data_IF_081153460337
#
_entry.id   IF_081153460337
#
_cell.length_a   1.000
_cell.length_b   1.000
_cell.length_c   1.000
_cell.angle_alpha   90.00
_cell.angle_beta   90.00
_cell.angle_gamma   90.00
#
_symmetry.space_group_name_H-M   'P 1'
#
loop_
_entity.id
_entity.type
_entity.pdbx_description
1 polymer ?
#
# COMPACT_ATOMS: atom_id res chain seq x y z
N UNK A 1 -3.40 -66.46 15.44
CA UNK A 1 -4.06 -65.97 14.43
C UNK A 1 -4.69 -64.68 14.78
N UNK A 2 -5.26 -64.72 16.05
CA UNK A 2 -5.71 -63.12 17.02
C UNK A 2 -5.12 -62.39 16.40
N UNK A 3 -3.76 -61.92 16.98
CA UNK A 3 -2.45 -61.33 17.11
C UNK A 3 -2.33 -60.39 16.03
N UNK A 4 -2.94 -60.80 14.82
CA UNK A 4 -2.21 -60.42 13.60
C UNK A 4 -3.50 -59.60 13.25
N UNK A 5 -4.75 -60.08 13.07
CA UNK A 5 -5.82 -59.17 13.02
C UNK A 5 -5.82 -58.00 13.91
N UNK A 6 -5.55 -57.78 14.92
CA UNK A 6 -5.63 -56.92 15.96
C UNK A 6 -4.62 -55.55 15.15
N UNK A 7 -3.35 -56.43 15.04
CA UNK A 7 -2.61 -55.06 14.24
C UNK A 7 -2.70 -53.99 13.05
N UNK A 8 -3.63 -55.49 12.09
CA UNK A 8 -3.60 -55.08 10.73
C UNK A 8 -4.93 -54.08 11.09
N UNK A 9 -6.05 -54.10 12.21
CA UNK A 9 -6.98 -53.24 12.60
C UNK A 9 -6.81 -51.72 13.04
N UNK A 10 -5.35 -51.85 13.60
CA UNK A 10 -4.89 -50.65 14.29
C UNK A 10 -4.19 -49.92 13.17
N UNK A 11 -3.57 -50.72 11.87
CA UNK A 11 -2.92 -50.24 11.09
C UNK A 11 -4.34 -49.48 10.22
N UNK A 12 -5.36 -49.85 9.72
CA UNK A 12 -6.15 -49.63 8.79
C UNK A 12 -7.21 -48.20 9.90
N UNK A 13 -7.45 -48.28 11.46
CA UNK A 13 -7.27 -47.24 12.11
C UNK A 13 -6.56 -46.02 11.88
N UNK A 14 -5.43 -46.18 11.47
CA UNK A 14 -4.43 -45.13 11.53
C UNK A 14 -4.38 -44.79 10.14
N UNK A 15 -4.31 -45.35 9.25
CA UNK A 15 -4.44 -45.07 8.06
C UNK A 15 -5.74 -43.78 7.93
N UNK A 16 -6.91 -43.86 8.39
CA UNK A 16 -8.15 -43.20 8.44
C UNK A 16 -8.02 -41.91 9.24
N UNK A 17 -7.05 -41.97 10.29
CA UNK A 17 -6.84 -40.49 10.93
C UNK A 17 -5.67 -39.41 10.64
N UNK A 18 -4.79 -39.94 9.18
CA UNK A 18 -3.88 -39.55 8.42
C UNK A 18 -4.65 -38.03 7.30
N UNK A 19 -6.13 -37.95 7.48
CA UNK A 19 -6.44 -35.99 6.97
C UNK A 19 -6.14 -35.64 8.47
N UNK A 20 -4.71 -34.96 7.96
CA UNK A 20 -4.21 -34.13 8.80
C UNK A 20 -4.91 -32.79 8.07
N UNK A 21 -5.65 -31.96 8.66
CA UNK A 21 -7.25 -30.91 7.70
C UNK A 21 -5.71 -30.25 7.09
N UNK A 22 -5.09 -30.50 5.84
CA UNK A 22 -4.70 -28.92 5.62
C UNK A 22 -5.38 -27.74 5.46
N UNK A 23 -5.22 -26.64 6.37
CA UNK A 23 -5.84 -25.61 6.98
C UNK A 23 -5.43 -24.70 5.76
N UNK A 24 -6.32 -24.70 5.13
CA UNK A 24 -6.62 -23.42 3.53
C UNK A 24 -6.85 -22.14 4.54
N UNK A 25 -6.02 -21.52 4.87
CA UNK A 25 -6.25 -19.67 5.11
C UNK A 25 -6.55 -19.21 3.61
N UNK A 26 -7.38 -18.78 2.82
CA UNK A 26 -7.64 -17.77 2.53
C UNK A 26 -7.09 -16.27 2.34
N UNK A 27 -6.22 -16.06 1.50
CA UNK A 27 -5.87 -14.43 1.75
C UNK A 27 -6.76 -13.06 1.30
N UNK A 28 -7.94 -13.47 0.99
CA UNK A 28 -9.22 -12.95 0.44
C UNK A 28 -10.35 -12.30 1.41
N UNK A 29 -10.45 -12.98 2.30
CA UNK A 29 -11.14 -12.62 3.89
C UNK A 29 -10.48 -11.43 4.29
N UNK A 30 -9.40 -11.34 4.50
CA UNK A 30 -8.45 -9.89 5.14
C UNK A 30 -8.35 -9.12 4.31
N UNK A 31 -8.42 -9.57 3.01
CA UNK A 31 -7.53 -8.41 2.33
C UNK A 31 -9.35 -7.31 1.70
N UNK A 32 -10.18 -8.06 1.49
CA UNK A 32 -11.20 -7.22 1.17
C UNK A 32 -12.01 -6.67 2.56
N UNK A 33 -11.58 -6.73 4.03
CA UNK A 33 -12.04 -6.48 5.20
C UNK A 33 -10.94 -5.13 5.05
N UNK A 34 -9.51 -5.20 5.10
CA UNK A 34 -8.80 -4.13 4.73
C UNK A 34 -8.86 -2.88 3.75
N UNK A 35 -9.39 -3.33 2.40
CA UNK A 35 -9.71 -2.99 1.63
C UNK A 35 -11.47 -1.62 1.86
N UNK A 36 -12.33 -2.40 2.41
CA UNK A 36 -13.55 -2.12 3.08
C UNK A 36 -13.45 -0.77 4.09
N UNK A 37 -12.33 -1.05 5.03
CA UNK A 37 -11.71 -0.43 5.82
C UNK A 37 -10.83 1.37 5.45
N UNK A 38 -10.13 0.60 4.42
CA UNK A 38 -9.87 1.94 3.60
C UNK A 38 -10.72 2.59 2.84
N UNK A 39 -11.57 2.15 2.10
CA UNK A 39 -12.65 2.91 1.30
C UNK A 39 -13.81 3.48 2.53
N UNK A 40 -14.13 3.37 3.64
CA UNK A 40 -14.74 3.74 3.98
C UNK A 40 -14.04 4.86 4.92
N UNK A 41 -12.53 4.82 5.58
CA UNK A 41 -12.02 5.82 5.77
C UNK A 41 -11.82 6.96 4.16
N UNK A 42 -11.57 6.78 3.52
CA UNK A 42 -11.93 7.57 2.48
C UNK A 42 -12.86 8.69 1.81
N UNK A 43 -13.88 7.82 2.35
CA UNK A 43 -15.11 8.10 2.06
C UNK A 43 -15.47 9.21 2.76
N UNK A 44 -15.25 8.93 4.06
CA UNK A 44 -15.51 9.81 5.08
C UNK A 44 -14.67 10.94 5.30
N UNK A 45 -13.43 10.73 5.16
CA UNK A 45 -12.26 12.11 5.39
C UNK A 45 -12.17 12.81 3.97
N UNK A 46 -12.04 12.28 3.27
CA UNK A 46 -11.00 12.45 1.56
C UNK A 46 -12.81 12.68 0.69
N UNK A 47 -13.96 13.07 0.95
CA UNK A 47 -15.09 13.50 0.76
C UNK A 47 -14.46 14.41 -0.87
N UNK A 48 -14.89 15.47 -0.24
CA UNK A 48 -14.21 16.64 -1.16
C UNK A 48 -13.37 16.29 -1.98
N UNK A 49 -12.12 15.59 -1.85
CA UNK A 49 -11.15 15.52 -3.09
C UNK A 49 -11.90 14.63 -3.97
N UNK A 50 -12.42 13.37 -3.54
CA UNK A 50 -12.77 12.05 -3.95
C UNK A 50 -14.25 12.66 -5.21
N UNK A 51 -14.55 13.66 -5.43
CA UNK A 51 -15.94 14.20 -5.58
C UNK A 51 -15.65 15.08 -6.94
N UNK A 52 -14.32 16.17 -6.27
CA UNK A 52 -13.91 17.53 -7.24
C UNK A 52 -13.10 17.22 -8.28
N UNK A 53 -12.78 16.24 -8.78
CA UNK A 53 -11.84 16.05 -10.13
C UNK A 53 -11.74 17.03 -11.07
N UNK A 54 -10.46 17.21 -10.03
CA UNK A 54 -9.14 18.46 -10.25
C UNK A 54 -8.62 18.30 -11.18
N UNK A 55 -8.39 16.97 -12.09
CA UNK A 55 -7.23 16.73 -12.90
C UNK A 55 -6.77 17.54 -13.78
N UNK A 56 -7.53 18.56 -15.06
CA UNK A 56 -7.07 19.47 -15.65
C UNK A 56 -6.55 20.54 -15.16
N UNK A 57 -7.11 21.03 -14.55
CA UNK A 57 -6.69 22.34 -14.06
C UNK A 57 -5.57 22.32 -12.82
N UNK A 58 -5.44 21.29 -12.29
CA UNK A 58 -4.29 21.05 -11.50
C UNK A 58 -2.54 21.12 -12.33
N UNK A 59 -2.87 20.57 -13.15
CA UNK A 59 -1.65 19.70 -14.12
C UNK A 59 -0.97 21.16 -14.44
N UNK A 60 -1.63 22.26 -14.90
CA UNK A 60 -1.35 23.75 -15.19
C UNK A 60 -0.76 23.87 -14.28
N UNK A 61 -1.23 24.29 -13.17
CA UNK A 61 -1.17 25.59 -11.92
C UNK A 61 0.26 24.41 -11.38
N UNK A 62 0.39 23.24 -11.27
CA UNK A 62 1.50 22.93 -10.54
C UNK A 62 2.36 22.06 -11.19
N UNK A 63 2.82 21.97 -12.52
CA UNK A 63 3.73 20.99 -12.91
C UNK A 63 4.98 20.52 -12.49
N UNK A 64 6.12 21.30 -11.92
CA UNK A 64 6.45 20.62 -11.33
C UNK A 64 6.07 19.35 -10.25
N UNK A 65 5.24 20.07 -9.58
CA UNK A 65 5.37 18.99 -8.39
C UNK A 65 4.58 17.57 -8.87
N UNK A 66 3.49 17.90 -9.94
CA UNK A 66 3.30 16.97 -10.74
C UNK A 66 4.75 16.23 -11.54
N UNK A 67 5.46 16.70 -12.28
CA UNK A 67 6.68 15.54 -12.93
C UNK A 67 7.20 15.57 -11.99
N UNK A 68 7.64 16.00 -10.32
CA UNK A 68 8.06 15.11 -9.11
C UNK A 68 7.53 13.97 -8.93
N UNK A 69 6.09 14.12 -8.94
CA UNK A 69 5.68 12.88 -8.42
C UNK A 69 5.54 11.55 -9.46
N UNK A 70 5.62 12.17 -10.45
CA UNK A 70 5.77 11.02 -11.55
C UNK A 70 7.07 10.48 -12.29
N UNK A 71 8.12 10.91 -12.15
CA UNK A 71 9.35 10.57 -12.16
C UNK A 71 9.83 10.01 -10.89
N UNK A 72 9.60 10.26 -9.58
CA UNK A 72 10.46 9.62 -8.80
C UNK A 72 9.26 8.17 -8.66
N UNK A 73 8.00 8.07 -8.88
CA UNK A 73 7.49 6.57 -9.13
C UNK A 73 7.93 5.82 -10.24
N UNK A 74 8.35 6.35 -11.25
CA UNK A 74 9.00 5.74 -12.05
C UNK A 74 10.48 5.56 -11.91
N UNK A 75 10.94 6.21 -11.50
CA UNK A 75 12.26 5.73 -11.15
C UNK A 75 12.06 4.38 -10.39
N UNK A 76 11.23 4.42 -9.13
CA UNK A 76 10.97 3.38 -7.62
C UNK A 76 10.44 2.09 -8.81
N UNK A 77 9.88 2.32 -10.03
CA UNK A 77 9.48 0.91 -10.81
C UNK A 77 10.41 0.62 -11.36
N UNK A 78 11.20 1.26 -11.63
CA UNK A 78 12.63 1.07 -12.56
C UNK A 78 13.33 0.17 -11.53
N UNK A 79 14.07 0.73 -10.58
CA UNK A 79 14.49 0.33 -9.46
C UNK A 79 14.16 -0.85 -8.73
N UNK A 80 12.67 -0.98 -8.79
CA UNK A 80 11.64 -2.65 -8.39
C UNK A 80 12.00 -3.72 -9.23
N UNK A 81 11.76 -3.22 -10.29
CA UNK A 81 11.60 -4.10 -11.30
C UNK A 81 13.31 -5.09 -11.28
N UNK A 82 14.38 -4.43 -11.17
CA UNK A 82 15.34 -4.93 -11.24
C UNK A 82 15.70 -5.45 -9.87
N UNK A 83 14.97 -5.39 -8.98
CA UNK A 83 15.24 -5.98 -7.52
C UNK A 83 14.29 -7.37 -7.27
N UNK A 84 13.65 -6.78 -8.07
CA UNK A 84 12.04 -8.14 -7.78
C UNK A 84 12.14 -9.64 -8.76
N UNK A 85 11.38 -10.27 -8.02
CA UNK A 85 11.61 -11.82 -8.76
C UNK A 85 10.78 -12.25 -8.63
N UNK A 86 9.53 -13.07 -9.34
CA UNK A 86 8.50 -14.06 -9.14
C UNK A 86 8.59 -15.58 -8.69
N UNK A 87 9.94 -16.17 -8.79
CA UNK A 87 10.71 -17.21 -8.33
C UNK A 87 8.95 -18.60 -9.23
N UNK A 88 9.38 -18.23 -10.56
CA UNK A 88 8.51 -19.44 -11.13
C UNK A 88 6.79 -19.30 -10.77
N UNK A 89 6.40 -18.41 -9.85
CA UNK A 89 5.40 -18.10 -9.94
C UNK A 89 4.22 -18.32 -11.85
N UNK A 90 3.20 -18.28 -11.82
CA UNK A 90 2.53 -18.11 -12.39
C UNK A 90 1.49 -16.61 -13.05
N UNK A 91 1.35 -16.35 -13.97
CA UNK A 91 0.70 -15.03 -14.26
C UNK A 91 -0.83 -14.90 -14.41
N UNK A 92 -1.44 -14.36 -13.28
CA UNK A 92 -2.87 -14.60 -13.47
C UNK A 92 -3.73 -12.92 -13.66
N UNK A 93 -3.71 -13.09 -15.35
CA UNK A 93 -4.05 -11.10 -15.06
C UNK A 93 -5.80 -10.77 -14.69
N UNK A 94 -6.65 -11.43 -13.89
CA UNK A 94 -7.94 -11.38 -13.23
C UNK A 94 -7.32 -11.32 -12.01
N UNK A 95 -6.34 -12.07 -11.49
CA UNK A 95 -6.15 -10.77 -10.40
C UNK A 95 -5.37 -10.10 -10.53
N UNK A 96 -4.64 -9.85 -11.36
CA UNK A 96 -3.15 -8.98 -11.23
C UNK A 96 -4.45 -7.65 -11.72
N UNK A 97 -5.81 -7.28 -12.36
CA UNK A 97 -6.66 -6.07 -12.81
C UNK A 97 -6.99 -6.23 -11.46
N UNK A 98 -8.14 -7.33 -11.04
CA UNK A 98 -8.75 -6.86 -9.22
C UNK A 98 -7.86 -6.16 -8.65
N UNK A 99 -6.59 -6.85 -8.74
CA UNK A 99 -5.80 -6.42 -7.56
C UNK A 99 -5.49 -4.41 -7.52
N UNK A 100 -4.82 -4.48 -8.88
CA UNK A 100 -4.63 -3.11 -8.98
C UNK A 100 -5.60 -2.11 -9.03
N UNK A 101 -6.61 -2.49 -9.75
CA UNK A 101 -7.64 -1.30 -9.20
C UNK A 101 -8.17 -1.23 -7.57
N UNK A 102 -8.55 -2.66 -7.18
CA UNK A 102 -9.23 -2.50 -5.52
C UNK A 102 -7.74 -1.65 -4.94
N UNK A 103 -6.99 -2.22 -4.64
CA UNK A 103 -5.80 -1.81 -3.92
C UNK A 103 -5.65 -0.62 -3.77
N UNK A 104 -5.17 -0.46 -5.05
CA UNK A 104 -4.70 1.27 -5.36
C UNK A 104 -5.40 2.37 -5.58
N UNK A 105 -7.16 2.34 -5.79
CA UNK A 105 -7.80 2.72 -4.97
C UNK A 105 -7.89 2.88 -3.23
N UNK A 106 -8.05 1.74 -3.07
CA UNK A 106 -8.62 1.92 -1.40
C UNK A 106 -7.10 2.61 -0.64
N UNK A 107 -5.65 2.02 -0.81
CA UNK A 107 -4.71 2.15 -0.35
C UNK A 107 -4.40 3.43 -0.71
N UNK A 108 -4.24 4.19 -1.35
CA UNK A 108 -4.32 5.74 -1.79
C UNK A 108 -5.33 6.66 -0.99
N UNK A 109 -6.40 6.22 -0.73
CA UNK A 109 -7.91 6.45 0.18
C UNK A 109 -7.20 6.83 1.55
N UNK A 110 -6.39 5.72 1.98
CA UNK A 110 -6.15 5.31 3.23
C UNK A 110 -5.26 5.94 3.61
N UNK A 111 -4.03 6.24 3.00
CA UNK A 111 -3.08 7.12 2.95
C UNK A 111 -3.39 8.46 3.10
N UNK A 112 -3.76 8.87 1.85
CA UNK A 112 -4.58 10.80 2.39
C UNK A 112 -5.09 11.13 3.37
N UNK A 113 -6.12 9.72 4.04
CA UNK A 113 -6.87 9.81 5.11
C UNK A 113 -6.44 9.74 6.18
N UNK A 114 -5.15 9.49 6.39
CA UNK A 114 -3.97 9.32 7.93
C UNK A 114 -3.79 10.80 7.23
N UNK A 115 -3.27 11.08 6.04
CA UNK A 115 -2.80 12.16 5.99
C UNK A 115 -3.44 13.58 6.08
N UNK A 116 -4.63 13.78 5.80
CA UNK A 116 -5.77 14.63 6.45
C UNK A 116 -5.93 14.55 8.39
N UNK A 117 -5.97 13.50 8.40
CA UNK A 117 -6.12 13.16 10.17
C UNK A 117 -4.68 13.49 10.68
N UNK A 118 -4.08 13.81 10.55
CA UNK A 118 -2.60 14.23 11.08
C UNK A 118 -2.63 15.69 10.82
N UNK A 119 -2.81 16.24 9.94
CA UNK A 119 -3.08 17.58 9.00
C UNK A 119 -4.26 18.27 9.92
N UNK A 120 -5.15 17.76 10.04
CA UNK A 120 -6.18 18.28 11.19
C UNK A 120 -5.61 18.23 12.67
N UNK A 121 -4.95 17.38 13.27
CA UNK A 121 -4.70 17.34 14.15
C UNK A 121 -3.61 18.60 14.77
N UNK A 122 -2.84 18.72 13.77
CA UNK A 122 -1.95 19.91 13.69
C UNK A 122 -2.42 21.15 13.46
N UNK A 123 -3.31 21.19 12.46
CA UNK A 123 -4.19 22.71 12.68
C UNK A 123 -4.92 23.02 14.28
N UNK A 124 -5.64 22.15 14.69
CA UNK A 124 -6.04 22.23 16.29
C UNK A 124 -5.31 22.24 17.32
N UNK A 125 -3.69 21.64 17.31
CA UNK A 125 -2.82 21.65 18.20
C UNK A 125 -2.56 23.59 18.01
N UNK A 126 -2.06 23.50 16.99
CA UNK A 126 -1.55 25.00 16.50
C UNK A 126 -2.60 26.32 16.74
N UNK A 127 -3.88 25.91 16.71
CA UNK A 127 -4.98 26.61 17.32
C UNK A 127 -4.98 27.23 18.41
N UNK A 128 -4.99 25.83 19.41
CA UNK A 128 -5.03 26.29 21.21
C UNK A 128 -3.87 26.91 21.37
N UNK A 129 -2.67 26.42 20.77
CA UNK A 129 -1.39 27.44 21.53
C UNK A 129 -1.08 28.79 20.65
N UNK A 130 -2.20 29.07 19.96
CA UNK A 130 -2.08 30.43 19.94
C UNK A 130 -1.84 30.52 18.55
N UNK A 131 -0.83 30.18 18.00
CA UNK A 131 -0.47 29.76 16.88
C UNK A 131 -0.93 29.35 15.60
N UNK A 132 -2.03 30.19 15.16
CA UNK A 132 -3.05 30.29 14.36
C UNK A 132 -2.07 29.94 13.12
N UNK A 133 -2.49 28.80 12.25
CA UNK A 133 -2.19 29.13 10.62
C UNK A 133 -3.27 30.18 10.17
N UNK A 134 -2.73 31.61 9.45
CA UNK A 134 -3.65 32.23 8.60
C UNK A 134 -4.66 32.11 7.66
N UNK A 135 -5.95 32.58 8.04
CA UNK A 135 -6.91 31.85 7.46
C UNK A 135 -6.87 31.99 5.88
N UNK A 136 -5.82 32.87 5.18
CA UNK A 136 -5.87 32.96 3.56
C UNK A 136 -4.41 33.21 3.62
N UNK A 137 -3.73 32.37 3.02
CA UNK A 137 -2.39 32.11 1.80
C UNK A 137 -1.43 32.25 2.93
N UNK A 138 -0.49 31.46 2.50
CA UNK A 138 0.68 31.08 3.41
C UNK A 138 1.37 32.06 4.31
N UNK A 139 1.12 32.80 4.95
CA UNK A 139 1.66 33.56 5.41
C UNK A 139 2.25 33.44 6.41
N UNK A 140 2.10 32.73 7.35
CA UNK A 140 3.16 31.83 8.53
C UNK A 140 3.60 30.61 7.48
N UNK A 141 4.17 30.40 6.71
CA UNK A 141 5.51 29.29 6.59
C UNK A 141 5.15 28.34 7.89
N UNK A 142 6.14 28.68 8.72
CA UNK A 142 5.96 27.73 9.48
C UNK A 142 5.18 26.96 10.11
N UNK A 143 4.11 27.66 10.67
CA UNK A 143 2.55 26.61 10.69
C UNK A 143 2.39 25.67 9.45
N UNK A 144 2.14 26.08 8.16
CA UNK A 144 2.06 25.56 7.12
C UNK A 144 3.69 24.15 7.24
N UNK A 145 4.77 24.70 7.61
CA UNK A 145 5.25 23.47 7.09
C UNK A 145 5.03 22.62 8.19
N UNK A 146 4.61 22.71 9.89
CA UNK A 146 4.30 22.13 10.81
C UNK A 146 3.07 21.14 10.03
N UNK A 147 2.09 22.03 9.79
CA UNK A 147 0.92 21.35 9.30
C UNK A 147 1.29 19.99 8.19
N UNK A 148 2.19 20.94 7.37
CA UNK A 148 2.38 19.84 6.13
C UNK A 148 2.68 18.30 6.82
N UNK A 149 4.37 18.72 7.65
CA UNK A 149 5.44 17.53 8.47
C UNK A 149 4.35 16.89 9.26
N UNK A 150 3.26 16.45 9.79
CA UNK A 150 2.18 16.20 10.88
C UNK A 150 1.55 15.18 9.81
N UNK A 151 1.00 16.05 8.86
CA UNK A 151 0.22 14.95 7.64
C UNK A 151 0.98 13.74 6.76
N UNK A 152 2.20 14.07 6.49
CA UNK A 152 3.48 13.45 5.69
C UNK A 152 3.71 12.82 7.04
N UNK A 153 4.28 12.97 8.26
CA UNK A 153 3.96 12.08 9.45
C UNK A 153 3.20 10.85 9.60
N UNK A 154 2.05 11.01 9.36
CA UNK A 154 0.92 10.23 9.24
C UNK A 154 0.53 9.25 8.52
N UNK A 155 1.02 9.38 7.10
CA UNK A 155 1.44 8.82 6.10
C UNK A 155 2.08 7.76 6.12
N UNK A 156 3.02 8.36 6.64
CA UNK A 156 4.66 7.71 6.85
C UNK A 156 4.22 6.71 8.07
N UNK A 157 3.81 6.59 9.24
CA UNK A 157 3.44 6.25 10.45
C UNK A 157 2.28 4.63 9.42
N UNK A 158 0.71 5.59 8.83
CA UNK A 158 0.09 4.09 8.71
C UNK A 158 0.27 3.54 7.38
N UNK A 159 1.42 4.21 6.28
CA UNK A 159 2.64 3.20 5.02
C UNK A 159 2.85 2.26 5.41
N UNK A 160 4.09 2.66 6.86
CA UNK A 160 5.17 1.62 7.59
C UNK A 160 4.28 0.72 7.76
N UNK A 161 3.22 0.66 9.42
CA UNK A 161 2.42 -0.08 9.61
C UNK A 161 1.67 -1.13 8.80
N UNK A 162 1.47 -0.87 7.62
CA UNK A 162 0.01 -1.76 6.87
C UNK A 162 0.89 -2.65 5.84
N UNK A 163 2.55 -1.94 5.59
CA UNK A 163 3.57 -3.26 5.14
C UNK A 163 4.14 -3.68 6.06
N UNK A 164 4.88 -3.48 7.08
CA UNK A 164 5.02 -4.54 8.19
C UNK A 164 4.15 -5.54 8.65
N UNK A 165 2.86 -5.10 9.11
CA UNK A 165 1.77 -5.97 9.57
C UNK A 165 1.05 -6.52 8.52
N UNK A 166 0.95 -6.10 7.47
CA UNK A 166 -0.42 -7.06 6.60
C UNK A 166 0.55 -7.20 5.32
N UNK A 167 1.05 -6.51 4.85
CA UNK A 167 1.82 -6.82 3.41
C UNK A 167 2.73 -7.71 3.71
N UNK A 168 3.63 -7.41 4.70
CA UNK A 168 4.68 -8.56 4.98
C UNK A 168 4.63 -10.08 5.34
N UNK A 169 3.42 -9.94 5.98
CA UNK A 169 2.64 -11.58 6.23
C UNK A 169 1.82 -12.03 4.77
N UNK A 170 1.60 -11.19 3.68
CA UNK A 170 0.45 -11.71 2.78
C UNK A 170 1.64 -11.97 1.57
N UNK A 171 2.63 -10.78 0.86
CA UNK A 171 3.29 -11.11 -0.12
C UNK A 171 4.44 -12.33 0.05
N UNK A 172 4.48 -13.36 -0.47
CA UNK A 172 5.89 -14.08 -0.65
C UNK A 172 7.35 -13.01 -0.88
N UNK A 173 8.45 -13.97 -0.51
CA UNK A 173 9.49 -13.36 -0.40
C UNK A 173 10.02 -13.45 -1.67
N UNK A 174 10.09 -12.00 -2.30
CA UNK A 174 10.19 -11.89 -3.90
C UNK A 174 11.38 -10.52 -4.35
N UNK A 175 12.32 -10.70 -2.97
CA UNK A 175 13.69 -9.54 -3.43
C UNK A 175 15.00 -10.73 -4.03
N UNK A 176 15.27 -10.22 -4.90
CA UNK A 176 16.39 -10.77 -5.41
C UNK A 176 17.26 -10.45 -3.99
N UNK A 177 18.11 -11.71 -4.07
CA UNK A 177 19.52 -11.71 -3.00
C UNK A 177 21.05 -11.93 -3.85
N UNK A 178 20.59 -12.07 -5.33
CA UNK A 178 22.04 -11.50 -5.59
C UNK A 178 22.64 -10.50 -5.09
N UNK A 179 24.08 -10.56 -5.17
CA UNK A 179 24.70 -9.10 -4.48
C UNK A 179 24.75 -8.05 -5.72
N UNK A 180 24.98 -8.11 -6.84
CA UNK A 180 24.18 -6.93 -8.30
C UNK A 180 23.76 -6.21 -7.57
N UNK A 181 22.24 -6.69 -6.87
CA UNK A 181 21.08 -5.64 -6.56
C UNK A 181 20.97 -5.27 -5.02
N UNK A 182 22.33 -5.99 -4.13
CA UNK A 182 22.14 -5.49 -2.93
C UNK A 182 21.63 -4.02 -2.68
N UNK A 183 22.67 -3.28 -3.42
CA UNK A 183 23.11 -2.37 -3.16
C UNK A 183 21.55 -1.42 -3.42
N UNK A 184 20.97 -1.69 -4.51
CA UNK A 184 19.23 -0.75 -5.34
C UNK A 184 18.51 -1.54 -4.12
N UNK A 185 18.33 -2.58 -3.88
CA UNK A 185 17.74 -2.98 -2.49
C UNK A 185 17.89 -2.42 -1.52
N UNK A 186 18.53 -1.97 -0.98
CA UNK A 186 18.63 -1.00 0.39
C UNK A 186 18.74 0.33 0.13
N UNK A 187 18.47 0.98 -1.18
CA UNK A 187 18.33 1.92 -1.41
C UNK A 187 16.69 2.35 -1.77
N UNK A 188 15.55 1.24 -2.19
CA UNK A 188 14.50 1.35 -2.21
C UNK A 188 13.44 1.90 -0.94
N UNK A 189 13.90 1.64 0.20
CA UNK A 189 13.23 2.25 1.44
C UNK A 189 13.60 4.01 1.12
N UNK A 190 14.32 4.54 0.85
CA UNK A 190 14.92 5.70 0.79
C UNK A 190 13.89 6.25 -0.62
N UNK A 191 13.86 5.39 -1.57
CA UNK A 191 13.14 6.06 -2.44
C UNK A 191 11.64 6.14 -2.69
N UNK A 192 11.22 4.98 -1.98
CA UNK A 192 9.60 4.94 -1.09
C UNK A 192 9.47 5.88 -0.28
N UNK A 193 10.46 6.58 0.60
CA UNK A 193 10.26 7.65 0.95
C UNK A 193 10.20 9.28 0.64
N UNK A 194 10.91 9.27 -0.73
CA UNK A 194 10.96 10.39 -1.96
C UNK A 194 9.69 9.97 -2.52
N UNK A 195 8.96 8.88 -3.08
CA UNK A 195 7.71 8.56 -3.39
C UNK A 195 6.13 9.50 -2.54
N UNK A 196 6.27 8.87 -1.45
CA UNK A 196 5.60 9.44 -0.07
C UNK A 196 5.97 11.22 -0.20
N UNK A 197 7.39 11.39 -0.14
CA UNK A 197 7.38 13.20 -0.31
C UNK A 197 6.51 13.36 -1.20
N UNK A 198 6.93 12.86 -2.30
CA UNK A 198 6.56 13.86 -3.72
C UNK A 198 5.04 13.87 -3.90
N UNK A 199 4.37 12.45 -3.77
CA UNK A 199 2.50 12.47 -3.62
C UNK A 199 2.12 13.42 -2.42
N UNK A 200 2.43 13.66 -1.33
CA UNK A 200 2.48 14.26 -0.13
C UNK A 200 2.29 15.70 -0.76
N UNK A 201 3.61 16.35 -1.17
CA UNK A 201 3.65 17.35 -1.44
C UNK A 201 2.43 18.13 -2.43
N UNK A 202 2.31 17.03 -3.87
CA UNK A 202 1.38 17.43 -4.57
C UNK A 202 0.09 17.08 -4.21
N UNK A 203 -0.51 16.63 -3.49
CA UNK A 203 -1.75 16.80 -2.93
C UNK A 203 -1.74 17.73 -1.80
N UNK A 204 -0.54 17.90 -1.55
CA UNK A 204 -1.00 19.43 -0.16
C UNK A 204 -1.27 20.63 -1.19
N UNK A 205 -0.42 20.54 -2.36
CA UNK A 205 -0.46 22.34 -3.32
C UNK A 205 -2.07 21.79 -3.90
N UNK A 206 -2.55 20.19 -4.13
CA UNK A 206 -3.35 20.24 -5.04
C UNK A 206 -4.96 19.74 -4.36
N UNK A 207 -5.07 18.90 -3.75
CA UNK A 207 -5.70 18.06 -3.44
C UNK A 207 -6.49 16.92 -4.54
N UNK A 208 -5.50 16.86 -5.39
CA UNK A 208 -5.90 15.76 -6.10
C UNK A 208 -5.51 13.95 -5.95
N UNK A 209 -6.66 13.73 -5.35
CA UNK A 209 -6.42 12.09 -4.97
C UNK A 209 -5.70 11.10 -6.33
N UNK A 210 -7.17 11.84 -7.11
CA UNK A 210 -7.08 10.61 -8.57
C UNK A 210 -5.74 10.69 -9.35
N UNK A 211 -5.09 11.63 -9.04
CA UNK A 211 -3.43 11.65 -10.14
C UNK A 211 -3.00 10.54 -9.26
N UNK A 212 -2.78 10.95 -8.28
CA UNK A 212 -2.30 9.17 -6.71
C UNK A 212 -2.56 8.39 -6.58
N UNK A 213 -3.78 7.62 -7.14
CA UNK A 213 -4.58 6.65 -7.62
C UNK A 213 -4.04 6.13 -8.89
N UNK A 214 -4.42 6.72 -9.65
CA UNK A 214 -3.34 6.65 -11.03
C UNK A 214 -1.68 5.96 -10.89
N UNK A 215 -0.98 6.67 -10.23
CA UNK A 215 0.62 6.95 -9.97
C UNK A 215 0.68 5.13 -8.65
N UNK A 216 -0.22 5.31 -7.68
CA UNK A 216 -0.75 3.79 -6.85
C UNK A 216 -0.74 2.82 -8.00
N UNK A 217 -1.80 2.68 -8.63
CA UNK A 217 -2.29 1.28 -9.99
C UNK A 217 -0.82 0.92 -10.23
N UNK A 218 0.18 2.16 -10.85
CA UNK A 218 1.40 1.82 -11.56
C UNK A 218 2.12 0.63 -10.79
N UNK A 219 2.52 1.28 -9.40
CA UNK A 219 3.16 0.48 -8.87
C UNK A 219 2.49 -1.02 -8.09
N UNK A 220 1.19 -0.71 -8.12
CA UNK A 220 0.44 -2.42 -8.31
C UNK A 220 0.49 -3.01 -9.54
N UNK A 221 0.13 -2.41 -10.23
CA UNK A 221 0.12 -3.51 -11.63
C UNK A 221 1.64 -4.00 -11.67
N UNK A 222 2.75 -3.34 -11.33
CA UNK A 222 4.40 -3.78 -11.57
C UNK A 222 4.59 -4.70 -10.57
N UNK A 223 3.86 -4.45 -9.27
CA UNK A 223 4.18 -5.63 -8.03
C UNK A 223 3.56 -7.00 -8.68
N UNK A 224 2.58 -6.88 -9.24
CA UNK A 224 1.56 -7.84 -9.41
C UNK A 224 2.04 -8.61 -10.70
N UNK A 225 2.62 -7.63 -11.73
CA UNK A 225 3.31 -8.39 -12.79
C UNK A 225 4.73 -9.15 -12.68
N UNK A 226 5.42 -8.69 -11.37
CA UNK A 226 6.64 -8.84 -11.03
C UNK A 226 7.05 -10.24 -10.11
N UNK A 227 5.99 -9.77 -9.01
CA UNK A 227 6.11 -10.79 -7.54
C UNK A 227 4.81 -12.17 -7.81
N UNK A 228 3.95 -11.61 -8.75
CA UNK A 228 2.95 -12.73 -9.16
C UNK A 228 2.60 -13.64 -7.55
N UNK A 229 2.10 -12.94 -6.65
CA UNK A 229 1.32 -13.12 -5.51
C UNK A 229 0.85 -13.95 -5.76
N UNK A 230 -0.17 -14.96 -4.93
CA UNK A 230 -0.57 -16.27 -4.91
C UNK A 230 -2.04 -15.65 -4.24
N UNK A 231 -2.73 -14.38 -4.57
CA UNK A 231 -3.45 -13.67 -4.07
C UNK A 231 -5.17 -14.45 -4.84
N UNK A 232 -6.16 -14.79 -3.40
CA UNK A 232 -7.24 -15.31 -4.36
C UNK A 232 -7.28 -16.60 -4.70
N UNK A 233 -6.07 -17.45 -4.24
CA UNK A 233 -5.93 -18.43 -4.76
C UNK A 233 -6.01 -19.05 -2.87
N UNK A 234 -6.52 -20.29 -2.92
CA UNK A 234 -6.24 -21.53 -1.63
C UNK A 234 -5.27 -21.97 -1.83
N UNK A 235 -4.41 -21.33 -1.01
CA UNK A 235 -2.55 -22.16 -0.45
C UNK A 235 -2.76 -23.36 0.13
N UNK A 236 -2.12 -24.35 -0.16
CA UNK A 236 -2.30 -25.25 0.92
C UNK A 236 -1.09 -25.13 1.74
N UNK A 237 -1.08 -25.05 2.71
CA UNK A 237 0.01 -24.67 3.71
C UNK A 237 0.62 -26.09 4.28
#
# INVERSE_FOLDING_TARGET
MAQVEVNQQKETLDVTRGSGGKTFTSTTGPLLVYWGFCLAMGLVILRDEIFSLRIPEMWGKYPFFLAYAILITLFNEWAYIKVARHDGRPFNLNNTIIFTLANGVCEVFAFMGFYRIFEGAAKLILEFVGFAPSSAGHENIVADIIIFIFGFAGFVIYSGLVHALFWGRLLPRHFSSAPEVQKLRKALGLIQMLIVLGWCLYFWNTGDIWTLVILHLIIDAVLMARVRPPLFTRREV
#
